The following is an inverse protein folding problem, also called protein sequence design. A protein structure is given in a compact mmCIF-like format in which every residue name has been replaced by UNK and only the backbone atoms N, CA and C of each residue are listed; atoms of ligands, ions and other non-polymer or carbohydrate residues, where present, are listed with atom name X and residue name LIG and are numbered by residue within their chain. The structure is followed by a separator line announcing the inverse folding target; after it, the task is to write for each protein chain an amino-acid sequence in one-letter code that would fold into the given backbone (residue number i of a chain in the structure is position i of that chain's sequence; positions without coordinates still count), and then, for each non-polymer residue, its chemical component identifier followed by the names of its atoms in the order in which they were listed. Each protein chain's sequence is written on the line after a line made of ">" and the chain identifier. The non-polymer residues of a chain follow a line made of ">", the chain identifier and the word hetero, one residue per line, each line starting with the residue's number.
data_IF_180295085965
#
_entry.id   IF_180295085965
#
_cell.length_a   1.000
_cell.length_b   1.000
_cell.length_c   1.000
_cell.angle_alpha   90.00
_cell.angle_beta   90.00
_cell.angle_gamma   90.00
#
_symmetry.space_group_name_H-M   'P 1'
#
loop_
_entity.id
_entity.type
_entity.pdbx_description
1 polymer ?
#
# COMPACT_ATOMS: atom_id res chain seq x y z
N UNK A 1 1.72 16.98 -8.18
CA UNK A 1 0.50 16.17 -8.50
C UNK A 1 0.45 15.15 -9.87
N UNK A 2 -0.01 14.03 -9.62
CA UNK A 2 -0.04 12.69 -10.35
C UNK A 2 -0.88 12.95 -11.85
N UNK A 3 -0.67 12.01 -12.62
CA UNK A 3 -1.12 12.38 -14.05
C UNK A 3 -3.01 11.33 -13.17
N UNK A 4 -4.10 12.07 -13.98
CA UNK A 4 -5.15 11.46 -13.73
C UNK A 4 -5.53 10.21 -14.42
N UNK A 5 -5.77 9.20 -13.99
CA UNK A 5 -6.00 7.95 -14.97
C UNK A 5 -7.58 8.05 -15.91
N UNK A 6 -7.72 7.90 -16.99
CA UNK A 6 -8.81 8.07 -17.97
C UNK A 6 -9.93 7.00 -17.56
N UNK A 7 -10.71 7.31 -17.40
CA UNK A 7 -12.17 6.17 -17.92
C UNK A 7 -13.50 7.15 -16.81
N UNK A 8 -13.08 7.44 -15.49
CA UNK A 8 -13.93 7.39 -14.54
C UNK A 8 -13.82 8.50 -13.69
N UNK A 9 -12.79 9.20 -14.14
CA UNK A 9 -11.93 10.36 -13.04
C UNK A 9 -13.16 11.37 -12.25
N UNK A 10 -13.50 11.75 -11.68
CA UNK A 10 -14.91 12.24 -11.20
C UNK A 10 -14.29 14.14 -11.13
N UNK A 11 -13.26 14.49 -11.25
CA UNK A 11 -13.05 15.88 -11.06
C UNK A 11 -12.29 16.72 -12.30
N UNK A 12 -13.51 17.53 -12.83
CA UNK A 12 -13.72 18.34 -13.86
C UNK A 12 -12.30 19.38 -13.12
N UNK A 13 -11.01 19.41 -13.52
CA UNK A 13 -10.05 20.58 -13.19
C UNK A 13 -8.71 19.92 -14.36
N UNK A 14 -7.63 20.86 -14.06
CA UNK A 14 -6.63 20.89 -14.69
C UNK A 14 -5.76 19.48 -14.52
N UNK A 15 -5.00 19.42 -15.48
CA UNK A 15 -3.55 18.14 -15.82
C UNK A 15 -2.34 19.18 -14.75
N UNK A 16 -1.82 18.95 -14.08
CA UNK A 16 -0.38 19.45 -12.92
C UNK A 16 0.10 18.37 -13.22
N UNK A 17 -0.23 17.57 -14.62
CA UNK A 17 1.67 17.07 -14.80
C UNK A 17 1.29 17.11 -16.59
N UNK A 18 2.42 17.79 -16.59
CA UNK A 18 3.05 18.45 -17.75
C UNK A 18 3.58 17.04 -18.96
N UNK A 19 4.91 16.50 -17.60
CA UNK A 19 5.57 15.68 -18.77
C UNK A 19 4.87 14.16 -18.54
N UNK A 20 4.60 13.84 -20.10
CA UNK A 20 4.13 12.49 -20.23
C UNK A 20 4.84 11.01 -20.07
N UNK A 21 6.41 11.51 -19.91
CA UNK A 21 7.68 10.36 -19.39
C UNK A 21 7.24 9.40 -18.09
N UNK A 22 7.14 10.30 -17.06
CA UNK A 22 6.85 10.89 -15.44
C UNK A 22 5.81 9.86 -15.10
N UNK A 23 4.71 10.77 -15.46
CA UNK A 23 3.33 10.52 -15.03
C UNK A 23 2.88 11.49 -14.16
N UNK A 24 3.92 12.12 -13.28
CA UNK A 24 4.03 13.04 -12.20
C UNK A 24 4.50 14.40 -12.05
N UNK A 25 5.10 14.83 -11.51
CA UNK A 25 5.57 16.39 -11.35
C UNK A 25 5.06 17.08 -9.74
N UNK A 26 6.15 16.95 -8.55
CA UNK A 26 6.61 17.62 -7.75
C UNK A 26 6.44 19.12 -7.32
N UNK A 27 5.60 19.88 -6.79
CA UNK A 27 6.19 21.01 -6.47
C UNK A 27 6.49 21.09 -5.26
N UNK A 28 7.82 21.55 -4.92
CA UNK A 28 8.55 22.27 -3.12
C UNK A 28 7.64 23.40 -2.87
N UNK A 29 6.74 23.18 -2.29
CA UNK A 29 5.92 25.12 -2.32
C UNK A 29 6.57 25.18 -0.99
N UNK A 30 7.30 26.49 -0.93
CA UNK A 30 7.98 26.97 -0.01
C UNK A 30 7.24 28.58 0.57
N UNK A 31 7.18 28.81 1.19
CA UNK A 31 6.40 30.63 1.50
C UNK A 31 7.28 31.24 2.93
N UNK A 32 7.41 32.36 2.41
CA UNK A 32 8.51 33.26 3.32
C UNK A 32 7.46 34.35 3.13
N UNK A 33 7.27 34.92 4.49
CA UNK A 33 7.07 36.24 5.01
C UNK A 33 7.67 36.84 5.36
N UNK A 34 7.51 38.05 5.46
CA UNK A 34 8.13 39.52 5.98
C UNK A 34 6.95 40.03 6.68
N UNK A 35 6.93 40.88 7.66
CA UNK A 35 5.86 41.63 8.55
C UNK A 35 6.92 42.58 9.52
N UNK A 36 6.71 43.86 8.93
CA UNK A 36 7.57 44.95 9.54
C UNK A 36 6.76 45.80 10.38
N UNK A 37 5.51 46.14 9.81
CA UNK A 37 4.27 46.94 10.02
C UNK A 37 2.90 47.09 9.05
N UNK A 38 2.35 47.33 9.01
CA UNK A 38 0.55 47.44 8.49
C UNK A 38 1.43 48.07 7.08
N UNK A 39 2.11 48.45 6.64
CA UNK A 39 2.60 49.26 5.29
C UNK A 39 3.35 47.89 4.69
N UNK A 40 4.09 47.22 5.17
CA UNK A 40 5.14 46.70 4.77
C UNK A 40 5.26 45.23 5.29
N UNK A 41 4.21 44.26 4.25
CA UNK A 41 3.97 42.96 4.82
C UNK A 41 3.85 42.53 3.14
N UNK A 42 5.00 41.67 2.91
CA UNK A 42 5.50 40.92 1.85
C UNK A 42 5.16 39.13 1.74
N UNK A 43 4.70 38.52 1.37
CA UNK A 43 4.92 37.36 0.91
C UNK A 43 5.61 36.33 -0.13
N UNK A 44 6.81 35.59 -0.39
CA UNK A 44 7.17 35.08 -1.35
C UNK A 44 6.69 33.97 -1.50
N UNK A 45 6.21 33.05 -2.56
CA UNK A 45 6.05 32.03 -3.06
C UNK A 45 6.93 31.11 -3.57
N UNK A 46 7.55 30.36 -3.45
CA UNK A 46 8.55 29.87 -4.52
C UNK A 46 7.49 28.25 -4.48
N UNK A 47 8.20 27.98 -5.99
CA UNK A 47 8.02 26.28 -6.14
C UNK A 47 7.03 25.98 -6.39
N UNK A 48 5.21 26.98 -6.58
CA UNK A 48 3.89 26.82 -6.67
C UNK A 48 3.47 26.34 -7.85
N UNK A 49 2.46 25.57 -7.81
CA UNK A 49 1.57 25.30 -9.39
C UNK A 49 1.43 26.60 -9.63
N UNK A 50 1.56 25.99 -11.91
CA UNK A 50 1.67 26.95 -12.02
C UNK A 50 0.06 27.91 -12.56
N UNK A 51 -1.06 27.87 -12.15
CA UNK A 51 -2.21 28.38 -11.60
C UNK A 51 -2.32 28.77 -10.60
N UNK A 52 -1.62 28.62 -9.20
CA UNK A 52 -1.26 29.32 -7.95
C UNK A 52 -1.34 30.77 -8.09
N UNK A 53 -0.62 31.31 -8.53
CA UNK A 53 -0.81 32.92 -8.72
C UNK A 53 -2.82 33.72 -9.47
N UNK A 54 -2.66 33.20 -10.36
CA UNK A 54 -4.40 33.45 -10.75
C UNK A 54 -5.39 32.75 -9.96
N UNK A 55 -4.92 31.78 -9.31
CA UNK A 55 -5.76 31.65 -8.42
C UNK A 55 -6.16 31.69 -6.90
N UNK A 56 -4.96 32.35 -6.39
CA UNK A 56 -4.61 32.95 -5.49
C UNK A 56 -5.73 34.94 -5.81
N UNK A 57 -5.35 35.21 -6.62
CA UNK A 57 -5.87 36.48 -7.30
C UNK A 57 -7.20 36.71 -7.12
N UNK A 58 -7.82 35.55 -7.59
CA UNK A 58 -9.18 35.27 -7.97
C UNK A 58 -10.00 35.44 -6.30
N UNK A 59 -9.10 34.45 -5.45
CA UNK A 59 -9.56 33.74 -4.00
C UNK A 59 -9.63 35.83 -3.30
N UNK A 60 -8.54 36.39 -3.55
CA UNK A 60 -8.19 37.56 -3.14
C UNK A 60 -9.75 38.71 -3.11
N UNK A 61 -9.76 38.87 -4.67
CA UNK A 61 -10.97 39.40 -5.68
C UNK A 61 -12.42 39.32 -4.88
N UNK A 62 -12.32 37.82 -4.80
CA UNK A 62 -13.74 37.47 -4.37
C UNK A 62 -14.05 37.65 -2.73
N UNK A 63 -13.13 38.04 -2.01
CA UNK A 63 -13.17 38.54 -0.24
C UNK A 63 -14.28 39.53 0.08
N UNK A 64 -14.79 39.26 0.66
CA UNK A 64 -15.67 40.13 1.02
C UNK A 64 -15.45 41.14 2.42
N UNK A 65 -14.29 40.81 2.86
CA UNK A 65 -13.39 41.67 4.01
C UNK A 65 -11.96 42.04 3.42
N UNK A 66 -11.99 42.68 3.77
CA UNK A 66 -10.25 43.55 3.30
C UNK A 66 -9.48 42.57 4.45
N UNK A 67 -8.36 42.39 3.75
CA UNK A 67 -7.17 42.14 4.78
C UNK A 67 -6.60 43.27 5.81
N UNK A 68 -6.88 42.30 6.96
CA UNK A 68 -6.19 43.36 8.28
C UNK A 68 -4.96 42.91 8.31
N UNK A 69 -4.01 44.51 7.36
CA UNK A 69 -2.26 44.22 7.69
C UNK A 69 -1.74 44.20 9.22
N UNK A 70 -2.84 44.74 9.87
CA UNK A 70 -2.10 44.88 11.45
C UNK A 70 -2.27 42.98 11.97
N UNK A 71 -2.76 42.07 11.27
CA UNK A 71 -1.96 40.51 11.95
C UNK A 71 -1.25 40.49 11.08
N UNK A 72 0.03 39.89 11.74
CA UNK A 72 1.15 39.66 11.10
C UNK A 72 1.15 38.41 10.18
N UNK A 73 -0.16 37.34 10.55
CA UNK A 73 -0.36 36.01 9.73
C UNK A 73 -1.91 36.34 8.64
N UNK A 74 -2.79 37.81 8.34
CA UNK A 74 -3.33 37.95 7.53
C UNK A 74 -2.94 37.21 6.22
N UNK A 75 -1.26 37.14 5.48
CA UNK A 75 -1.37 37.03 4.21
C UNK A 75 -1.40 35.29 4.27
N UNK A 76 -1.08 34.74 5.13
CA UNK A 76 -1.16 33.37 5.51
C UNK A 76 -2.30 32.64 5.22
N UNK A 77 -3.40 33.52 5.52
CA UNK A 77 -4.80 32.44 5.86
C UNK A 77 -5.06 32.22 3.87
N UNK A 78 -5.40 32.85 2.76
CA UNK A 78 -5.89 32.47 1.78
C UNK A 78 -4.34 31.72 0.89
N UNK A 79 -3.21 31.85 1.09
CA UNK A 79 -2.37 31.05 0.86
C UNK A 79 -2.12 30.14 1.47
N UNK A 80 -2.69 29.43 2.41
CA UNK A 80 -2.93 28.05 3.36
C UNK A 80 -3.74 27.74 2.05
N UNK A 81 -5.40 28.02 2.37
CA UNK A 81 -6.36 28.16 2.09
C UNK A 81 -6.24 27.60 0.70
N UNK A 82 -5.80 27.98 -0.34
CA UNK A 82 -4.87 27.43 -1.52
C UNK A 82 -4.49 26.59 -1.60
N UNK A 83 -3.30 26.53 -0.73
CA UNK A 83 -2.32 25.14 -0.75
C UNK A 83 -3.04 23.81 0.10
N UNK A 84 -4.70 24.18 0.58
CA UNK A 84 -5.13 23.21 1.14
C UNK A 84 -5.96 22.35 0.27
N UNK A 85 -6.37 22.85 -1.14
CA UNK A 85 -7.13 22.93 -1.84
C UNK A 85 -6.14 21.94 -2.83
N UNK A 86 -5.30 22.22 -3.19
CA UNK A 86 -4.11 21.48 -3.42
C UNK A 86 -3.18 20.18 -3.45
N UNK A 87 -3.68 20.08 -1.85
CA UNK A 87 -3.60 18.38 -1.21
C UNK A 87 -4.77 17.68 -1.18
N UNK A 88 -5.89 18.59 -1.59
CA UNK A 88 -6.97 17.42 -1.57
C UNK A 88 -7.31 17.00 -3.06
N UNK A 89 -6.59 17.55 -3.60
CA UNK A 89 -6.31 17.45 -5.24
C UNK A 89 -5.66 16.23 -5.50
N UNK A 90 -4.74 16.39 -4.96
CA UNK A 90 -3.21 15.64 -4.81
C UNK A 90 -4.11 13.66 -4.09
N UNK A 91 -4.70 14.24 -2.96
CA UNK A 91 -4.99 13.39 -2.30
C UNK A 91 -6.25 12.32 -3.12
N UNK A 92 -6.93 12.69 -4.10
CA UNK A 92 -8.48 12.44 -4.55
C UNK A 92 -7.19 12.03 -5.91
N UNK A 93 -6.48 12.41 -6.52
CA UNK A 93 -5.97 11.69 -7.52
C UNK A 93 -5.07 10.41 -7.17
N UNK A 94 -4.88 10.03 -6.08
CA UNK A 94 -4.13 8.41 -5.63
C UNK A 94 -5.61 7.80 -5.40
N UNK A 95 -6.78 7.96 -4.39
CA UNK A 95 -7.93 7.15 -4.67
C UNK A 95 -8.53 6.70 -6.48
N UNK A 96 -8.09 7.50 -7.53
CA UNK A 96 -8.50 7.03 -8.47
C UNK A 96 -8.27 5.31 -8.81
N UNK A 97 -6.95 5.16 -8.63
CA UNK A 97 -6.35 3.54 -9.00
C UNK A 97 -6.99 3.11 -8.15
N UNK A 98 -7.16 3.22 -7.04
CA UNK A 98 -7.91 2.21 -6.01
C UNK A 98 -9.28 1.87 -6.35
N UNK A 99 -10.19 3.11 -6.74
CA UNK A 99 -11.77 2.83 -7.30
C UNK A 99 -11.73 1.96 -8.79
N UNK A 100 -10.62 2.04 -9.62
CA UNK A 100 -10.32 1.02 -10.58
C UNK A 100 -10.26 -0.01 -10.45
N UNK A 101 -9.17 -0.39 -9.36
CA UNK A 101 -9.26 -1.84 -9.34
C UNK A 101 -10.23 -2.66 -8.62
N UNK A 102 -11.21 -1.67 -7.60
CA UNK A 102 -12.48 -1.93 -6.92
C UNK A 102 -13.36 -2.73 -7.94
N UNK A 103 -13.68 -2.15 -9.13
CA UNK A 103 -14.77 -1.85 -10.34
C UNK A 103 -14.38 -2.72 -11.19
N UNK A 104 -13.03 -3.15 -11.38
CA UNK A 104 -12.78 -3.76 -13.06
C UNK A 104 -11.81 -4.99 -11.54
N UNK A 105 -12.25 -6.24 -11.40
CA UNK A 105 -11.64 -7.55 -11.09
C UNK A 105 -10.47 -7.93 -12.16
N UNK A 106 -10.89 -7.55 -13.86
CA UNK A 106 -10.44 -8.67 -14.37
C UNK A 106 -8.92 -7.66 -14.91
N UNK A 107 -8.59 -6.52 -15.04
CA UNK A 107 -7.98 -5.78 -15.60
C UNK A 107 -6.70 -6.18 -14.15
N UNK A 108 -6.95 -6.39 -13.70
CA UNK A 108 -5.50 -6.81 -12.37
C UNK A 108 -3.91 -6.51 -13.02
N UNK A 109 -4.19 -7.62 -13.72
CA UNK A 109 -3.13 -8.04 -14.39
C UNK A 109 -2.24 -7.18 -15.11
N UNK A 110 -2.94 -6.11 -16.02
CA UNK A 110 -2.36 -4.90 -16.71
C UNK A 110 -1.89 -3.80 -15.87
N UNK A 111 -2.58 -3.84 -14.74
CA UNK A 111 -2.77 -2.13 -14.01
C UNK A 111 -1.47 -2.37 -12.89
N UNK A 112 -1.18 -3.62 -12.90
CA UNK A 112 0.24 -4.28 -11.42
C UNK A 112 0.71 -3.00 -11.40
N UNK A 113 1.67 -3.25 -12.46
CA UNK A 113 2.75 -1.83 -12.56
C UNK A 113 2.36 -0.85 -12.15
N UNK A 114 2.02 0.11 -12.95
CA UNK A 114 0.84 1.37 -12.91
C UNK A 114 0.60 1.50 -11.06
N UNK A 115 -0.35 0.63 -10.44
CA UNK A 115 -0.88 0.82 -9.35
C UNK A 115 0.37 0.84 -7.92
N UNK A 116 1.44 -0.29 -8.33
CA UNK A 116 2.71 -0.40 -7.53
C UNK A 116 3.21 1.69 -7.65
N UNK A 117 3.89 2.25 -8.71
CA UNK A 117 4.21 3.23 -8.41
C UNK A 117 2.84 3.92 -7.92
N UNK A 118 1.49 3.86 -7.90
CA UNK A 118 0.44 4.94 -7.76
C UNK A 118 0.59 4.66 -5.75
N UNK A 119 1.36 3.58 -5.29
CA UNK A 119 1.28 2.97 -3.78
C UNK A 119 2.48 4.15 -3.21
N UNK A 120 3.26 4.17 -3.96
CA UNK A 120 4.63 4.78 -3.93
C UNK A 120 4.05 6.51 -3.79
N UNK A 121 3.50 7.08 -4.38
CA UNK A 121 3.03 8.47 -4.71
C UNK A 121 2.14 8.78 -3.70
N UNK A 122 1.04 7.28 -3.18
CA UNK A 122 0.39 7.43 -1.99
C UNK A 122 1.10 7.19 -0.61
N UNK A 123 2.58 7.15 -0.45
CA UNK A 123 3.20 7.20 0.49
C UNK A 123 3.91 8.55 0.60
N UNK A 124 4.13 8.97 -0.32
CA UNK A 124 5.00 10.60 -0.37
C UNK A 124 3.44 11.29 -0.24
N UNK A 125 2.42 11.48 -0.73
CA UNK A 125 1.37 12.29 -0.08
C UNK A 125 1.12 12.48 1.49
N UNK A 126 0.94 10.93 1.78
CA UNK A 126 1.07 10.96 3.27
C UNK A 126 1.79 11.40 4.18
N UNK A 127 2.78 11.27 3.55
CA UNK A 127 4.51 11.99 4.58
C UNK A 127 4.46 13.82 4.19
N UNK A 128 3.79 14.08 3.08
CA UNK A 128 3.54 15.47 3.13
C UNK A 128 2.45 16.25 3.75
N UNK A 129 1.40 15.34 3.75
CA UNK A 129 0.71 15.70 4.45
C UNK A 129 1.00 15.98 5.73
N UNK A 130 1.59 14.78 6.67
CA UNK A 130 2.22 14.80 7.73
C UNK A 130 3.18 16.21 8.12
N UNK A 131 3.84 16.19 7.12
CA UNK A 131 4.67 17.81 7.47
C UNK A 131 3.69 19.03 7.60
N UNK A 132 3.25 18.62 6.61
CA UNK A 132 2.14 19.90 6.47
C UNK A 132 1.36 20.30 7.69
N UNK A 133 0.49 19.17 8.30
CA UNK A 133 0.02 18.94 9.83
C UNK A 133 0.78 19.83 10.51
N UNK A 134 2.11 19.11 10.44
CA UNK A 134 3.26 19.55 11.15
C UNK A 134 3.42 20.86 11.73
N UNK A 135 3.81 21.86 10.17
CA UNK A 135 3.87 22.90 9.90
C UNK A 135 2.84 24.23 10.22
N UNK A 136 1.31 23.58 9.77
CA UNK A 136 0.28 24.12 10.77
C UNK A 136 0.00 24.65 12.14
N UNK A 137 0.38 23.35 12.56
CA UNK A 137 0.67 23.58 14.14
C UNK A 137 1.51 24.52 14.63
N UNK A 138 2.79 24.20 14.04
CA UNK A 138 4.03 25.03 14.79
C UNK A 138 3.47 26.59 14.14
N UNK A 139 2.68 26.70 13.17
CA UNK A 139 2.54 28.57 12.38
C UNK A 139 1.42 28.94 13.42
N UNK A 140 0.41 27.87 14.25
CA UNK A 140 -0.54 28.11 15.01
C UNK A 140 -0.07 28.51 16.35
N UNK A 141 0.75 27.94 16.66
CA UNK A 141 1.51 27.93 18.14
C UNK A 141 2.33 29.36 17.96
N UNK A 142 3.03 29.89 16.97
CA UNK A 142 3.81 30.66 16.53
C UNK A 142 2.92 32.28 16.82
N UNK A 143 1.30 31.81 15.92
CA UNK A 143 0.70 32.86 16.21
C UNK A 143 0.30 33.33 17.30
N UNK A 144 -0.10 32.26 18.38
CA UNK A 144 -0.69 32.59 19.83
C UNK A 144 0.23 33.03 20.58
N UNK A 145 1.64 32.58 20.44
CA UNK A 145 3.05 33.47 20.77
C UNK A 145 2.99 34.69 20.37
N UNK A 146 3.18 35.63 19.33
CA UNK A 146 3.03 36.67 19.04
C UNK A 146 1.53 37.46 19.09
N UNK A 147 0.65 36.99 19.17
CA UNK A 147 -0.44 37.61 19.95
C UNK A 147 -0.76 37.43 20.66
N UNK A 148 -0.16 37.35 21.79
CA UNK A 148 0.23 37.33 23.28
C UNK A 148 0.97 38.41 23.85
N UNK A 149 2.49 38.95 22.62
CA UNK A 149 3.40 39.90 22.62
C UNK A 149 2.71 41.11 21.90
N UNK A 150 1.80 41.32 21.16
CA UNK A 150 1.27 42.01 20.47
C UNK A 150 0.67 43.32 21.57
N UNK A 151 0.33 44.16 21.25
CA UNK A 151 -0.08 45.46 22.44
C UNK A 151 -1.59 45.14 22.18
N UNK A 152 -2.24 45.64 23.07
CA UNK A 152 -3.81 44.79 23.31
C UNK A 152 -4.17 45.57 22.85
N UNK A 153 -4.42 47.26 22.15
CA UNK A 153 -5.05 47.88 21.35
C UNK A 153 -5.06 47.46 19.71
N UNK A 154 -3.88 46.84 19.74
CA UNK A 154 -3.72 46.71 18.14
C UNK A 154 -4.73 45.79 17.22
N UNK A 155 -5.34 44.30 18.11
CA UNK A 155 -6.13 43.15 17.58
C UNK A 155 -7.31 42.98 18.72
N UNK A 156 -8.20 43.38 18.32
CA UNK A 156 -9.18 43.16 19.18
C UNK A 156 -9.33 41.64 19.69
N UNK A 157 -10.39 41.59 20.66
CA UNK A 157 -10.30 39.78 21.45
C UNK A 157 -10.88 39.30 20.36
N UNK A 158 -12.24 39.61 19.87
CA UNK A 158 -12.95 38.86 19.23
C UNK A 158 -12.39 38.62 18.41
N UNK A 159 -11.11 39.42 17.15
CA UNK A 159 -10.54 38.63 16.62
C UNK A 159 -9.34 37.87 16.53
N UNK A 160 -8.51 38.15 18.05
CA UNK A 160 -7.75 37.05 17.93
C UNK A 160 -8.44 35.59 18.28
N UNK A 161 -9.66 35.72 18.77
CA UNK A 161 -10.27 34.43 18.85
C UNK A 161 -10.92 34.25 17.26
N UNK A 162 -11.32 34.51 16.58
CA UNK A 162 -11.71 33.76 15.23
C UNK A 162 -10.20 33.84 14.42
N UNK A 163 -9.71 34.80 14.15
CA UNK A 163 -8.14 34.43 13.52
C UNK A 163 -7.52 32.62 14.15
N UNK A 164 -7.12 32.60 15.65
CA UNK A 164 -7.17 31.35 16.28
C UNK A 164 -8.37 30.03 15.55
N UNK A 165 -9.49 30.25 16.30
CA UNK A 165 -10.52 29.18 15.34
C UNK A 165 -10.40 28.70 14.29
N UNK A 166 -10.13 29.94 13.31
CA UNK A 166 -9.97 29.38 11.77
C UNK A 166 -8.69 29.43 11.76
N UNK A 167 -7.51 28.90 12.06
CA UNK A 167 -6.19 28.63 12.10
C UNK A 167 -6.72 27.09 12.58
N UNK A 168 -6.84 27.03 13.67
CA UNK A 168 -7.52 25.71 14.08
C UNK A 168 -8.25 24.80 12.87
N UNK A 169 -8.92 25.30 12.43
CA UNK A 169 -9.78 25.04 11.32
C UNK A 169 -8.83 24.67 10.35
N UNK A 170 -8.51 25.18 10.17
CA UNK A 170 -6.96 24.65 8.97
C UNK A 170 -6.23 23.44 9.44
N UNK A 171 -5.92 23.39 10.56
CA UNK A 171 -4.82 22.03 10.94
C UNK A 171 -5.60 21.05 10.60
N UNK A 172 -7.11 21.64 11.02
CA UNK A 172 -7.87 20.14 11.26
C UNK A 172 -7.94 19.39 9.65
N UNK A 173 -8.48 20.23 8.81
CA UNK A 173 -8.71 20.33 7.06
C UNK A 173 -7.70 19.71 6.81
N UNK A 174 -6.30 19.99 6.95
CA UNK A 174 -4.94 19.02 6.45
C UNK A 174 -5.05 17.45 7.15
N UNK A 175 -5.35 18.03 8.60
CA UNK A 175 -5.16 16.68 9.30
C UNK A 175 -6.25 15.86 8.61
N UNK A 176 -7.37 16.17 8.20
CA UNK A 176 -8.45 15.10 7.68
C UNK A 176 -8.19 14.78 6.28
N UNK A 177 -7.50 15.76 5.89
CA UNK A 177 -6.97 15.05 4.57
C UNK A 177 -5.37 14.08 4.41
N UNK A 178 -4.42 14.26 5.63
CA UNK A 178 -3.70 13.15 6.33
C UNK A 178 -4.84 11.74 6.64
N UNK A 179 -5.69 11.79 6.80
CA UNK A 179 -6.06 10.32 7.60
C UNK A 179 -6.72 9.77 6.93
N UNK A 180 -7.61 10.77 5.11
CA UNK A 180 -7.98 9.98 4.06
C UNK A 180 -6.48 9.63 2.99
N UNK A 181 -5.68 10.24 3.16
CA UNK A 181 -4.28 9.60 2.54
C UNK A 181 -3.64 8.57 2.92
N UNK A 182 -3.82 8.27 3.94
CA UNK A 182 -3.24 7.21 5.28
C UNK A 182 -4.60 5.86 4.75
N UNK A 183 -5.87 6.42 4.73
CA UNK A 183 -6.94 5.45 4.47
C UNK A 183 -6.71 4.52 3.12
N UNK A 184 -6.43 6.02 2.00
CA UNK A 184 -6.29 5.58 0.80
C UNK A 184 -5.50 4.57 0.20
N UNK A 185 -3.93 4.73 0.66
CA UNK A 185 -2.80 4.11 0.58
C UNK A 185 -2.78 2.42 1.60
N UNK A 186 -3.55 2.49 2.77
CA UNK A 186 -3.99 1.15 3.26
C UNK A 186 -5.03 0.67 2.47
N UNK A 187 -6.22 1.09 1.85
CA UNK A 187 -6.76 0.38 1.02
C UNK A 187 -5.89 -0.03 -0.84
N UNK A 188 -5.82 0.47 -0.90
CA UNK A 188 -4.50 0.55 -2.22
C UNK A 188 -3.41 -1.04 -1.92
N UNK A 189 -3.10 -0.82 -0.45
CA UNK A 189 -1.79 -1.67 -0.12
C UNK A 189 -2.99 -3.06 -0.56
N UNK A 190 -4.41 -3.09 0.16
CA UNK A 190 -4.95 -4.45 0.57
C UNK A 190 -5.34 -4.66 -1.23
N UNK A 191 -5.74 -3.78 -1.95
CA UNK A 191 -5.77 -4.39 -3.56
C UNK A 191 -4.76 -5.51 -3.92
N UNK A 192 -3.54 -4.64 -3.70
CA UNK A 192 -2.30 -5.00 -4.39
C UNK A 192 -2.09 -6.30 -3.80
N UNK A 193 -1.97 -6.53 -2.68
CA UNK A 193 -1.78 -7.76 -2.12
C UNK A 193 -2.97 -9.02 -2.38
N UNK A 194 -3.98 -8.67 -2.46
CA UNK A 194 -5.14 -9.20 -3.14
C UNK A 194 -5.02 -9.48 -4.15
N UNK A 195 -4.41 -8.56 -5.25
CA UNK A 195 -4.27 -8.93 -6.46
C UNK A 195 -2.95 -10.34 -6.73
N UNK A 196 -1.73 -9.73 -5.86
CA UNK A 196 -0.89 -10.42 -5.67
C UNK A 196 -0.79 -12.13 -5.37
N UNK A 197 -1.79 -12.25 -4.49
CA UNK A 197 -1.98 -13.31 -3.99
C UNK A 197 -3.16 -14.15 -4.77
N UNK A 198 -3.56 -13.38 -5.89
CA UNK A 198 -4.68 -14.16 -6.64
C UNK A 198 -4.23 -15.07 -8.08
N UNK A 199 -2.96 -14.16 -8.30
CA UNK A 199 -1.99 -13.92 -9.29
C UNK A 199 -1.07 -15.32 -9.49
N UNK A 200 -0.79 -15.81 -7.31
CA UNK A 200 0.04 -16.78 -6.95
C UNK A 200 -0.50 -18.01 -7.03
N UNK A 201 -2.59 -17.85 -7.50
CA UNK A 201 -3.02 -18.96 -7.06
C UNK A 201 -3.29 -19.22 -8.49
N UNK A 202 -3.34 -18.33 -9.47
CA UNK A 202 -3.37 -19.11 -10.96
C UNK A 202 -1.94 -19.59 -11.47
N UNK A 203 -0.89 -19.13 -10.80
CA UNK A 203 0.72 -19.44 -11.10
C UNK A 203 0.71 -20.99 -10.48
N UNK A 204 0.22 -21.48 -9.04
CA UNK A 204 -0.44 -22.32 -8.57
C UNK A 204 -0.56 -23.62 -9.80
N UNK A 205 -1.87 -23.46 -10.16
CA UNK A 205 -2.81 -24.20 -10.98
C UNK A 205 -1.71 -24.52 -12.22
N UNK A 206 -0.97 -23.73 -13.16
CA UNK A 206 -0.05 -24.21 -14.10
C UNK A 206 0.77 -25.12 -13.61
N UNK A 207 1.83 -24.69 -12.07
CA UNK A 207 2.37 -25.39 -11.36
C UNK A 207 2.11 -27.03 -11.18
N UNK A 208 0.72 -26.98 -10.85
CA UNK A 208 0.43 -28.45 -10.56
C UNK A 208 -0.10 -29.12 -12.18
N UNK A 209 -0.59 -28.81 -13.30
CA UNK A 209 -0.28 -29.20 -14.46
C UNK A 209 0.65 -29.53 -14.92
N UNK A 210 1.74 -28.96 -14.77
CA UNK A 210 3.29 -29.48 -15.14
C UNK A 210 3.67 -30.80 -14.29
N UNK A 211 3.25 -30.52 -12.86
CA UNK A 211 3.47 -31.43 -12.25
C UNK A 211 3.01 -32.90 -12.85
N UNK A 212 1.45 -32.93 -12.69
CA UNK A 212 0.58 -33.95 -13.35
C UNK A 212 1.21 -34.54 -14.79
N UNK A 213 2.13 -33.77 -15.34
CA UNK A 213 2.73 -34.21 -16.76
C UNK A 213 3.82 -34.94 -16.47
N UNK A 214 4.71 -33.84 -15.67
CA UNK A 214 6.15 -35.05 -15.08
C UNK A 214 5.65 -36.22 -14.58
N UNK A 215 5.00 -36.39 -13.36
CA UNK A 215 4.17 -37.56 -13.05
C UNK A 215 4.28 -38.62 -14.03
N UNK A 216 3.29 -38.28 -14.66
CA UNK A 216 2.99 -39.31 -16.07
C UNK A 216 4.50 -39.54 -16.85
N UNK A 217 4.79 -38.44 -17.56
CA UNK A 217 6.03 -38.79 -18.19
C UNK A 217 7.21 -39.31 -17.94
N UNK A 218 7.36 -39.06 -16.49
CA UNK A 218 9.31 -39.58 -15.41
C UNK A 218 8.95 -41.06 -15.75
N UNK A 219 7.69 -41.53 -15.33
CA UNK A 219 7.88 -43.55 -15.23
C UNK A 219 8.24 -44.06 -16.84
N UNK A 220 7.43 -43.00 -18.03
CA UNK A 220 7.20 -43.72 -18.93
C UNK A 220 8.64 -43.06 -19.77
N UNK A 221 9.61 -42.50 -19.53
CA UNK A 221 10.53 -42.33 -20.14
C UNK A 221 11.43 -43.13 -19.55
N UNK A 222 11.46 -43.31 -18.57
CA UNK A 222 12.43 -44.36 -17.32
C UNK A 222 12.12 -45.48 -18.26
N UNK A 223 11.08 -46.48 -18.43
CA UNK A 223 10.49 -47.68 -18.69
C UNK A 223 10.98 -47.79 -20.23
N UNK A 224 10.48 -46.58 -20.78
CA UNK A 224 10.93 -46.86 -22.62
C UNK A 224 12.59 -46.46 -22.56
N UNK A 225 13.38 -46.04 -21.63
CA UNK A 225 15.05 -46.10 -22.04
C UNK A 225 14.98 -47.48 -21.62
N UNK A 226 15.07 -48.36 -20.58
CA UNK A 226 15.55 -49.30 -20.06
C UNK A 226 14.33 -50.66 -21.35
N UNK A 227 13.76 -50.74 -22.23
CA UNK A 227 13.06 -51.22 -22.92
C UNK A 227 13.30 -51.06 -24.14
N UNK A 228 13.83 -50.13 -24.49
CA UNK A 228 14.26 -49.67 -25.86
C UNK A 228 15.38 -50.07 -26.32
N UNK A 229 16.39 -51.18 -25.64
CA UNK A 229 17.61 -52.00 -26.13
C UNK A 229 16.76 -53.28 -26.39
N UNK A 230 15.71 -53.86 -25.83
CA UNK A 230 15.70 -55.29 -25.71
C UNK A 230 14.31 -55.64 -26.88
N UNK A 231 13.69 -54.26 -26.88
CA UNK A 231 12.63 -54.76 -28.13
C UNK A 231 12.74 -54.64 -29.57
N UNK A 232 13.94 -53.99 -30.09
CA UNK A 232 14.16 -53.50 -31.20
C UNK A 232 15.47 -54.40 -31.94
N UNK A 233 14.56 -55.32 -32.75
CA UNK A 233 15.96 -56.25 -33.29
C UNK A 233 16.17 -55.34 -35.08
N UNK A 234 18.04 -54.96 -34.65
CA UNK A 234 17.85 -54.43 -36.46
C UNK A 234 18.66 -55.72 -37.47
N UNK A 235 17.76 -56.16 -38.24
CA UNK A 235 17.87 -57.01 -39.57
C UNK A 235 18.14 -56.30 -40.52
N UNK A 236 18.42 -56.45 -41.18
CA UNK A 236 19.07 -56.30 -42.51
C UNK A 236 18.35 -55.29 -43.76
N UNK A 237 17.11 -55.50 -43.36
CA UNK A 237 16.29 -54.70 -44.19
C UNK A 237 14.85 -54.25 -43.71
N UNK A 238 14.55 -54.78 -42.86
CA UNK A 238 13.12 -54.67 -41.93
C UNK A 238 13.59 -54.69 -40.53
N UNK A 239 12.37 -53.34 -40.22
CA UNK A 239 11.98 -52.80 -38.92
C UNK A 239 11.33 -54.29 -38.53
N UNK A 240 12.04 -55.19 -37.73
CA UNK A 240 10.89 -56.37 -36.94
C UNK A 240 10.88 -56.04 -34.99
N UNK A 241 9.11 -55.45 -35.01
CA UNK A 241 8.76 -54.98 -33.82
C UNK A 241 8.67 -56.59 -32.99
N UNK A 242 9.16 -56.64 -31.89
CA UNK A 242 9.05 -57.88 -30.63
C UNK A 242 7.43 -57.99 -30.36
N UNK A 243 6.66 -59.18 -30.41
CA UNK A 243 5.17 -59.42 -29.93
C UNK A 243 5.07 -59.32 -29.01
N UNK A 244 6.31 -58.80 -28.03
CA UNK A 244 6.55 -58.54 -26.19
C UNK A 244 6.22 -57.01 -25.74
N UNK A 245 5.68 -56.36 -27.18
CA UNK A 245 5.79 -54.76 -26.75
C UNK A 245 4.21 -54.23 -25.70
N UNK A 246 3.21 -55.25 -25.88
CA UNK A 246 2.18 -55.50 -24.37
C UNK A 246 3.19 -55.25 -22.91
N UNK A 247 4.18 -55.74 -22.91
CA UNK A 247 4.72 -55.62 -21.37
C UNK A 247 5.17 -54.80 -20.93
N UNK A 248 5.25 -53.34 -22.03
CA UNK A 248 5.64 -51.83 -22.03
C UNK A 248 4.49 -51.78 -20.81
N UNK A 249 3.21 -51.69 -22.12
CA UNK A 249 1.79 -51.34 -21.48
C UNK A 249 1.56 -51.53 -20.28
N UNK A 250 1.57 -53.15 -19.67
CA UNK A 250 1.76 -53.72 -18.64
C UNK A 250 2.06 -53.36 -17.45
N UNK A 251 3.50 -52.58 -17.23
CA UNK A 251 4.16 -51.95 -16.54
C UNK A 251 4.11 -50.78 -16.10
N UNK A 252 3.61 -49.55 -17.24
CA UNK A 252 3.84 -48.44 -16.76
C UNK A 252 2.49 -47.93 -16.50
N UNK A 253 1.35 -48.65 -16.67
CA UNK A 253 0.41 -47.97 -16.47
C UNK A 253 0.10 -48.39 -15.06
N UNK A 254 -0.12 -49.49 -14.41
CA UNK A 254 0.45 -49.48 -12.58
C UNK A 254 1.73 -48.47 -12.28
N UNK A 255 2.72 -48.33 -12.51
CA UNK A 255 3.43 -47.63 -12.16
C UNK A 255 2.94 -46.38 -11.83
N UNK A 256 2.43 -45.96 -13.30
CA UNK A 256 1.79 -44.31 -12.94
C UNK A 256 0.86 -44.19 -12.17
N UNK A 257 -0.53 -44.65 -12.25
CA UNK A 257 -1.66 -44.98 -11.05
C UNK A 257 -1.04 -44.92 -9.31
N UNK A 258 0.26 -45.65 -9.30
CA UNK A 258 0.78 -46.11 -8.11
C UNK A 258 1.48 -44.03 -7.34
N UNK A 259 2.59 -43.57 -8.68
CA UNK A 259 2.40 -42.65 -8.56
C UNK A 259 1.62 -41.42 -7.44
N UNK A 260 0.72 -41.59 -8.82
CA UNK A 260 -0.85 -40.37 -8.58
C UNK A 260 -1.53 -41.02 -7.00
N UNK A 261 -1.75 -41.75 -6.49
CA UNK A 261 -2.17 -42.66 -5.94
C UNK A 261 -1.48 -41.94 -4.45
N UNK A 262 0.09 -42.17 -4.76
CA UNK A 262 1.06 -41.91 -3.45
C UNK A 262 0.90 -40.31 -3.32
N UNK A 263 1.31 -39.82 -4.20
CA UNK A 263 0.83 -37.99 -4.20
C UNK A 263 -0.48 -37.37 -3.99
N UNK A 264 -1.63 -38.07 -4.33
CA UNK A 264 -3.13 -37.72 -3.50
C UNK A 264 -3.38 -38.19 -2.10
N UNK A 265 -2.49 -39.40 -1.62
CA UNK A 265 -2.96 -39.56 0.16
C UNK A 265 -2.13 -38.97 0.80
N UNK A 266 -0.50 -38.48 0.10
CA UNK A 266 0.65 -37.26 0.53
C UNK A 266 -0.44 -35.83 0.95
N UNK A 267 -0.60 -35.36 -0.29
CA UNK A 267 -1.64 -33.96 -0.21
C UNK A 267 -2.85 -34.22 1.01
N UNK A 268 -3.53 -35.26 0.89
CA UNK A 268 -4.79 -35.21 1.65
C UNK A 268 -4.21 -35.53 3.16
N UNK A 269 -2.73 -36.01 3.48
CA UNK A 269 -2.48 -35.49 4.67
C UNK A 269 -2.02 -34.93 5.46
N UNK A 270 -1.17 -34.17 4.15
CA UNK A 270 -0.84 -32.50 4.59
C UNK A 270 -2.05 -31.59 4.77
N UNK A 271 -3.20 -31.45 4.33
CA UNK A 271 -4.27 -31.14 4.95
C UNK A 271 -5.03 -31.33 6.00
N UNK A 272 -4.71 -33.02 6.47
CA UNK A 272 -5.44 -32.94 7.43
C UNK A 272 -4.31 -32.31 8.83
N UNK A 273 -3.07 -32.50 8.44
CA UNK A 273 -2.11 -31.69 9.51
C UNK A 273 -2.13 -30.25 9.98
N UNK A 274 -2.36 -29.58 8.64
CA UNK A 274 -2.81 -28.27 8.90
C UNK A 274 -3.74 -27.53 9.40
N UNK A 275 -5.44 -28.43 9.36
CA UNK A 275 -6.81 -28.72 9.89
C UNK A 275 -5.93 -28.32 11.63
N UNK A 276 -5.23 -29.36 11.60
CA UNK A 276 -5.11 -29.91 13.19
C UNK A 276 -4.29 -29.07 13.86
N UNK A 277 -3.08 -27.96 12.92
CA UNK A 277 -2.30 -26.75 13.75
C UNK A 277 -3.43 -25.38 13.64
N UNK A 278 -4.37 -25.06 12.54
CA UNK A 278 -5.31 -24.06 13.06
C UNK A 278 -5.98 -24.70 14.46
N UNK A 279 -6.22 -25.41 14.52
CA UNK A 279 -6.97 -25.75 15.60
C UNK A 279 -6.45 -25.93 16.96
N UNK A 280 -5.19 -26.69 16.83
CA UNK A 280 -4.48 -26.27 17.64
C UNK A 280 -4.13 -24.31 18.45
N UNK A 281 -3.60 -23.78 17.36
CA UNK A 281 -3.27 -22.60 17.64
C UNK A 281 -4.60 -21.58 17.98
N UNK A 282 -5.30 -21.79 17.43
CA UNK A 282 -7.11 -21.17 18.04
C UNK A 282 -7.51 -21.56 19.18
N UNK A 283 -7.35 -22.80 19.92
CA UNK A 283 -6.63 -23.12 21.01
C UNK A 283 -6.14 -22.36 22.14
N UNK A 284 -5.07 -22.22 21.98
CA UNK A 284 -4.04 -21.76 22.35
C UNK A 284 -3.83 -20.26 22.58
N UNK A 285 -4.88 -19.29 22.03
CA UNK A 285 -5.53 -18.09 21.62
C UNK A 285 -6.36 -17.69 22.75
N UNK A 286 -7.27 -18.96 22.80
CA UNK A 286 -8.60 -18.41 23.60
C UNK A 286 -8.26 -19.20 24.77
N UNK A 287 -7.07 -19.84 25.20
CA UNK A 287 -6.98 -19.90 26.86
C UNK A 287 -7.23 -18.76 27.81
N UNK A 288 -7.66 -19.53 28.53
CA UNK A 288 -8.46 -18.22 30.02
C UNK A 288 -7.21 -17.50 30.63
N UNK A 289 -6.73 -16.70 30.75
CA UNK A 289 -6.03 -15.48 31.43
C UNK A 289 -5.27 -15.95 32.69
N UNK A 290 -6.19 -17.00 33.83
CA UNK A 290 -5.51 -17.94 34.80
C UNK A 290 -4.60 -19.03 34.48
N UNK A 291 -4.38 -19.63 33.28
CA UNK A 291 -3.72 -20.87 32.90
C UNK A 291 -2.95 -20.16 32.10
N UNK A 292 -2.63 -18.95 31.86
CA UNK A 292 -1.87 -18.26 31.44
C UNK A 292 -0.80 -17.64 32.58
N UNK A 293 -1.21 -17.45 33.17
CA UNK A 293 -0.86 -17.33 34.57
C UNK A 293 0.15 -18.14 35.61
N UNK A 294 -0.74 -19.69 34.77
CA UNK A 294 0.34 -20.99 35.90
C UNK A 294 1.31 -21.54 35.25
N UNK A 295 1.37 -21.52 33.70
CA UNK A 295 2.39 -21.45 33.03
C UNK A 295 3.48 -21.06 33.25
N UNK A 296 3.71 -19.33 32.86
CA UNK A 296 4.74 -18.44 33.67
C UNK A 296 4.98 -18.43 34.96
N UNK A 297 3.96 -19.13 35.58
CA UNK A 297 4.67 -19.75 37.21
C UNK A 297 5.51 -20.81 37.27
N UNK A 298 5.32 -21.68 36.47
CA UNK A 298 5.47 -23.25 36.63
C UNK A 298 7.05 -22.98 35.89
N UNK A 299 6.82 -22.21 34.38
CA UNK A 299 8.26 -21.53 33.82
C UNK A 299 9.05 -21.28 34.19
N UNK A 300 9.24 -20.61 35.68
CA UNK A 300 9.77 -19.62 36.93
C UNK A 300 10.03 -20.58 37.69
N UNK A 301 9.76 -21.90 37.97
CA UNK A 301 9.74 -23.25 38.64
C UNK A 301 10.52 -24.26 38.32
N UNK A 302 10.63 -24.20 36.72
CA UNK A 302 11.27 -25.26 35.77
C UNK A 302 12.52 -24.63 35.76
N UNK A 303 13.04 -23.55 35.58
CA UNK A 303 14.60 -23.45 35.45
C UNK A 303 15.34 -23.14 36.73
N UNK A 304 14.82 -23.25 37.91
CA UNK A 304 15.66 -22.61 39.01
C UNK A 304 15.80 -24.80 39.50
N UNK A 305 16.09 -25.43 39.38
CA UNK A 305 16.75 -26.87 39.35
C UNK A 305 17.75 -26.87 39.13
N UNK A 306 18.24 -26.60 38.09
CA UNK A 306 19.64 -27.07 37.15
C UNK A 306 20.70 -26.10 37.96
N UNK A 307 20.43 -25.28 38.62
CA UNK A 307 21.28 -24.03 39.46
C UNK A 307 22.12 -24.41 40.53
N UNK A 308 21.97 -25.77 41.35
CA UNK A 308 22.92 -25.95 42.79
C UNK A 308 23.18 -27.39 42.56
N UNK A 309 24.09 -27.61 41.51
CA UNK A 309 24.89 -28.67 41.94
C UNK A 309 26.02 -28.89 41.59
N UNK A 310 27.26 -27.61 42.04
CA UNK A 310 27.96 -27.61 41.37
C UNK A 310 29.14 -26.13 42.43
N UNK A 311 29.61 -26.82 43.72
CA UNK A 311 30.48 -26.24 44.38
C UNK A 311 29.98 -26.54 46.43
N UNK A 312 30.57 -27.85 46.37
CA UNK A 312 31.36 -28.34 47.64
C UNK A 312 32.50 -29.29 47.03
#
# INVERSE_FOLDING_TARGET
>A
MIQKIPTDASEDGPEYCTDTRKGYQWYETTVFSHWESEVRCQVLCVDVPFDFAEELEKVLESRTAPLNFRDPFTMHVDVWDRIVVYYDISVWRVRDPVRMLEKDPTRRRDIFRPTHDHMRHAIHVSEILESAVSTAMEMQRCRAEIYSGLPEDLLGKTYKQQANEYALFQVSAVRNLKLRSESNQARLGQEINYAFNNLALQDNNFIKSITLFTMIFLPATFISGVFSTTFFSYGQLQWKVSDQLWIYWAIIIPVTIAVIVVWHLWLYKQDAILKLSQKIGAWCRNVPKPAKQLMKRWERRGGSKDAEAGLS
#
